data_IF_829379207380
#
_entry.id   IF_829379207380
#
_cell.length_a   1.000
_cell.length_b   1.000
_cell.length_c   1.000
_cell.angle_alpha   90.00
_cell.angle_beta   90.00
_cell.angle_gamma   90.00
#
_symmetry.space_group_name_H-M   'P 1'
#
loop_
_entity.id
_entity.type
_entity.pdbx_description
1 polymer ?
#
# COMPACT_ATOMS: atom_id res chain seq x y z
N UNK A 1 6.17 6.78 17.55
CA UNK A 1 5.65 5.52 16.52
C UNK A 1 5.87 6.56 15.10
N UNK A 2 6.53 6.08 14.70
CA UNK A 2 6.76 6.52 12.48
C UNK A 2 5.30 5.60 12.26
N UNK A 3 4.59 6.41 11.86
CA UNK A 3 3.27 6.12 10.44
C UNK A 3 3.38 7.54 10.10
N UNK A 4 2.70 7.46 8.52
CA UNK A 4 2.55 8.53 7.83
C UNK A 4 3.27 9.98 7.90
N UNK A 5 4.55 9.18 7.81
CA UNK A 5 5.57 10.10 8.08
C UNK A 5 6.14 10.95 9.18
N UNK A 6 5.36 10.59 10.45
CA UNK A 6 5.73 10.93 12.04
C UNK A 6 7.04 10.17 12.18
N UNK A 7 7.68 11.01 13.12
CA UNK A 7 9.00 10.86 13.92
C UNK A 7 9.84 10.24 12.77
N UNK A 8 9.61 10.89 11.42
CA UNK A 8 11.19 11.03 10.21
C UNK A 8 11.57 12.46 10.49
N UNK A 9 12.82 12.32 10.35
CA UNK A 9 13.45 14.01 9.66
C UNK A 9 14.75 12.84 8.66
N UNK A 10 14.95 14.50 7.80
CA UNK A 10 15.42 14.23 6.83
C UNK A 10 16.84 15.45 7.02
N UNK A 11 18.04 14.27 6.66
CA UNK A 11 19.23 15.52 6.63
C UNK A 11 19.74 15.37 4.89
N UNK A 12 19.58 16.51 5.06
CA UNK A 12 20.36 17.21 3.39
C UNK A 12 21.75 17.18 3.17
N UNK A 13 22.21 17.66 4.84
CA UNK A 13 23.58 17.47 5.10
C UNK A 13 24.00 17.29 6.29
N UNK A 14 24.91 17.12 6.56
CA UNK A 14 25.19 16.30 7.82
C UNK A 14 24.97 17.88 9.47
N UNK A 15 25.34 18.64 8.96
CA UNK A 15 24.81 20.29 9.88
C UNK A 15 23.26 20.04 10.13
N UNK A 16 22.22 19.48 9.35
CA UNK A 16 20.81 19.20 9.75
C UNK A 16 20.67 18.02 11.06
N UNK A 17 22.04 17.25 11.51
CA UNK A 17 21.75 16.32 12.14
C UNK A 17 21.17 16.57 13.57
N UNK A 18 21.43 17.94 14.16
CA UNK A 18 21.00 17.89 15.76
C UNK A 18 19.48 18.52 15.57
N UNK A 19 19.39 19.34 14.95
CA UNK A 19 17.87 19.20 14.48
C UNK A 19 17.53 18.24 14.28
N UNK A 20 17.47 17.46 13.70
CA UNK A 20 16.80 16.18 12.72
C UNK A 20 16.61 15.59 14.38
N UNK A 21 17.73 14.73 15.09
CA UNK A 21 18.00 14.11 16.14
C UNK A 21 16.56 14.83 17.35
N UNK A 22 16.51 15.88 17.45
CA UNK A 22 15.32 16.60 18.44
C UNK A 22 14.07 17.14 17.54
N UNK A 23 14.10 17.15 16.42
CA UNK A 23 12.82 16.58 15.35
C UNK A 23 12.13 15.19 16.14
N UNK A 24 13.13 14.32 15.84
CA UNK A 24 12.48 12.62 16.13
C UNK A 24 12.37 12.81 18.01
N UNK A 25 12.91 14.00 18.93
CA UNK A 25 12.61 13.24 19.98
C UNK A 25 13.64 12.71 20.68
N UNK A 26 14.87 12.17 19.85
CA UNK A 26 15.68 11.79 20.59
C UNK A 26 15.37 10.36 20.75
N UNK A 27 14.77 9.36 20.24
CA UNK A 27 14.12 8.40 20.29
C UNK A 27 15.06 6.62 19.67
N UNK A 28 15.14 6.28 19.90
CA UNK A 28 16.03 4.64 19.06
C UNK A 28 15.66 4.92 17.51
N UNK A 29 16.54 5.32 16.39
CA UNK A 29 16.08 5.68 15.14
C UNK A 29 17.10 4.53 14.50
N UNK A 30 16.81 4.56 12.78
CA UNK A 30 17.85 4.10 12.06
C UNK A 30 17.84 5.52 11.11
N UNK A 31 19.24 5.35 10.65
CA UNK A 31 19.58 6.20 9.65
C UNK A 31 19.36 5.13 8.44
N UNK A 32 19.05 5.66 7.36
CA UNK A 32 19.25 5.11 6.07
C UNK A 32 19.45 6.12 4.76
N UNK A 33 20.50 5.29 3.83
CA UNK A 33 20.53 6.76 3.18
C UNK A 33 19.54 6.82 1.76
N UNK A 34 19.39 7.68 1.46
CA UNK A 34 18.09 8.29 0.69
C UNK A 34 18.14 7.31 -0.54
N UNK A 35 17.03 6.53 -1.02
CA UNK A 35 16.76 5.88 -1.81
C UNK A 35 16.22 6.61 -3.16
N UNK A 36 17.02 7.48 -4.54
CA UNK A 36 17.06 8.25 -5.30
C UNK A 36 15.95 7.11 -6.59
N UNK A 37 14.60 6.41 -5.80
CA UNK A 37 13.61 6.08 -6.55
C UNK A 37 12.80 6.87 -7.57
N UNK A 38 12.64 6.17 -8.57
CA UNK A 38 11.53 6.82 -9.57
C UNK A 38 10.31 6.76 -9.36
N UNK A 39 9.76 5.67 -8.20
CA UNK A 39 8.65 5.72 -7.97
C UNK A 39 8.44 5.10 -7.01
N UNK A 40 7.09 4.85 -5.99
CA UNK A 40 6.77 4.03 -5.08
C UNK A 40 5.82 2.88 -5.43
N UNK A 41 6.04 2.09 -5.36
CA UNK A 41 5.42 0.28 -5.94
C UNK A 41 4.51 0.01 -4.68
N UNK A 42 3.90 -1.32 -4.14
CA UNK A 42 3.46 -1.68 -3.08
C UNK A 42 3.06 -3.32 -4.23
N UNK A 43 3.69 -4.90 -3.70
CA UNK A 43 2.65 -5.80 -3.76
C UNK A 43 1.72 -5.98 -2.24
N UNK A 44 0.41 -6.53 -2.72
CA UNK A 44 0.36 -7.34 -1.73
C UNK A 44 -0.35 -8.76 -2.02
N UNK A 45 0.24 -9.29 -0.44
CA UNK A 45 -0.11 -10.71 -0.53
C UNK A 45 -1.12 -11.56 0.10
N UNK A 46 -1.34 -13.05 -0.23
CA UNK A 46 -1.86 -13.59 0.93
C UNK A 46 -0.65 -14.56 1.08
N UNK A 47 -0.48 -14.99 1.88
CA UNK A 47 0.05 -16.71 2.48
C UNK A 47 -1.22 -17.51 3.23
N UNK A 48 -1.01 -18.45 3.18
CA UNK A 48 -2.00 -19.46 3.32
C UNK A 48 -1.59 -20.33 4.70
N UNK A 49 -2.04 -21.19 5.27
CA UNK A 49 -1.58 -22.18 5.88
C UNK A 49 -0.30 -23.79 5.84
N UNK A 50 -0.86 -23.83 4.53
CA UNK A 50 -0.18 -24.84 3.75
C UNK A 50 0.98 -23.75 2.98
N UNK A 51 1.45 -22.79 3.25
CA UNK A 51 2.43 -21.79 2.55
C UNK A 51 2.79 -21.78 1.79
N UNK A 52 1.63 -21.56 0.70
CA UNK A 52 0.98 -21.01 -0.51
C UNK A 52 0.89 -19.69 -0.34
N UNK A 53 1.84 -19.01 -1.55
CA UNK A 53 1.66 -17.06 -1.44
C UNK A 53 0.75 -17.21 -2.99
N UNK A 54 -0.30 -15.85 -2.69
CA UNK A 54 -1.04 -15.57 -4.29
C UNK A 54 -0.65 -14.04 -3.60
N UNK A 55 -0.18 -12.99 -4.82
CA UNK A 55 0.30 -11.81 -4.74
C UNK A 55 -0.86 -10.92 -5.47
N UNK A 56 -1.47 -10.06 -5.24
CA UNK A 56 -1.96 -9.33 -5.88
C UNK A 56 -1.02 -8.08 -7.14
N UNK A 57 -1.63 -7.91 -8.33
CA UNK A 57 -0.42 -7.25 -9.27
C UNK A 57 -0.01 -6.14 -8.36
N UNK A 58 1.18 -5.28 -8.93
CA UNK A 58 2.19 -4.11 -8.58
C UNK A 58 0.72 -2.98 -8.38
N UNK A 59 0.88 -2.27 -7.67
CA UNK A 59 0.12 -1.01 -7.57
C UNK A 59 0.93 0.21 -7.52
N UNK A 60 1.17 1.12 -7.89
CA UNK A 60 2.17 2.07 -8.14
C UNK A 60 1.23 3.13 -7.11
N UNK A 61 2.01 3.55 -5.66
CA UNK A 61 1.58 4.69 -5.03
C UNK A 61 1.99 6.20 -4.95
N UNK A 62 1.02 7.03 -4.63
CA UNK A 62 1.63 8.53 -4.45
C UNK A 62 1.42 8.98 -3.49
N UNK A 63 2.62 9.44 -2.65
CA UNK A 63 2.28 9.67 -1.32
C UNK A 63 2.05 11.17 -1.42
N UNK A 64 1.79 12.19 -0.64
CA UNK A 64 1.55 13.78 -0.46
C UNK A 64 2.07 13.76 1.49
N UNK A 65 3.03 14.52 1.40
CA UNK A 65 3.16 14.60 3.50
C UNK A 65 3.12 13.59 4.09
N UNK A 66 3.64 12.28 3.60
CA UNK A 66 3.70 10.80 4.19
C UNK A 66 2.49 9.88 3.72
N UNK A 67 1.49 10.47 3.43
CA UNK A 67 0.28 10.06 3.74
C UNK A 67 0.01 9.45 2.24
N UNK A 68 -0.14 8.10 2.15
CA UNK A 68 -0.91 7.54 0.71
C UNK A 68 -1.92 8.56 0.13
N UNK A 69 -2.03 8.55 -0.67
CA UNK A 69 -3.23 9.98 -1.43
C UNK A 69 -3.98 9.06 -2.80
N UNK A 70 -2.68 8.34 -3.59
CA UNK A 70 -3.38 7.39 -4.42
C UNK A 70 -2.85 6.26 -4.55
N UNK A 71 -3.48 4.86 -5.20
CA UNK A 71 -2.72 3.83 -5.42
C UNK A 71 -3.61 3.72 -6.92
N UNK A 72 -3.00 3.61 -7.79
CA UNK A 72 -3.18 3.15 -9.41
C UNK A 72 -2.26 1.62 -9.51
N UNK A 73 -3.41 0.71 -9.95
CA UNK A 73 -3.44 -0.77 -10.39
C UNK A 73 -3.87 -1.11 -11.22
N UNK A 74 -3.60 -2.19 -11.99
CA UNK A 74 -2.50 -2.40 -12.20
C UNK A 74 -1.37 -1.75 -12.52
N UNK A 75 -0.13 -1.33 -11.33
CA UNK A 75 1.15 -0.41 -12.15
C UNK A 75 1.51 -1.09 -13.65
N UNK A 76 2.01 0.18 -14.57
CA UNK A 76 2.28 0.00 -15.39
C UNK A 76 4.04 -0.73 -15.29
N UNK A 77 4.31 -1.97 -15.68
CA UNK A 77 5.54 -2.61 -15.36
C UNK A 77 5.75 -3.76 -16.13
N UNK A 78 7.06 -3.85 -16.22
CA UNK A 78 7.49 -4.99 -17.24
C UNK A 78 7.30 -6.55 -16.74
N UNK A 79 6.69 -7.72 -16.97
CA UNK A 79 6.86 -9.57 -16.45
C UNK A 79 7.72 -9.07 -15.57
N UNK A 80 9.11 -9.14 -15.94
CA UNK A 80 10.34 -9.66 -15.35
C UNK A 80 10.51 -8.55 -13.80
N UNK A 81 10.06 -6.86 -13.84
CA UNK A 81 9.23 -6.58 -12.50
C UNK A 81 8.34 -6.91 -11.30
N UNK A 82 7.55 -7.49 -12.10
CA UNK A 82 6.24 -8.01 -11.48
C UNK A 82 6.80 -9.26 -10.90
N UNK A 83 7.35 -10.11 -11.50
CA UNK A 83 7.96 -11.90 -11.29
C UNK A 83 8.61 -11.18 -9.92
N UNK A 84 9.59 -10.10 -10.04
CA UNK A 84 10.76 -9.86 -9.03
C UNK A 84 9.82 -9.27 -7.92
N UNK A 85 8.76 -8.18 -7.96
CA UNK A 85 8.15 -8.17 -6.54
C UNK A 85 6.86 -9.78 -6.21
N UNK A 86 7.01 -10.22 -6.76
CA UNK A 86 5.86 -11.56 -6.55
C UNK A 86 7.22 -12.09 -5.57
N UNK A 87 8.23 -12.48 -5.68
CA UNK A 87 9.56 -13.19 -5.68
C UNK A 87 9.71 -12.67 -4.30
N UNK A 88 10.13 -11.02 -3.72
CA UNK A 88 10.10 -10.94 -3.13
C UNK A 88 9.22 -10.89 -1.95
N UNK A 89 7.66 -10.80 -2.11
CA UNK A 89 6.77 -11.07 -1.01
C UNK A 89 6.73 -12.74 -0.83
N UNK A 90 6.84 -13.42 -1.36
CA UNK A 90 7.32 -14.94 -1.16
C UNK A 90 8.17 -15.63 -0.38
N UNK A 91 9.46 -14.63 -0.98
CA UNK A 91 10.40 -14.94 0.24
C UNK A 91 10.22 -14.20 1.69
N UNK A 92 9.68 -13.23 1.32
CA UNK A 92 9.39 -12.13 3.05
C UNK A 92 8.38 -13.30 3.57
N UNK A 93 7.26 -13.78 3.25
CA UNK A 93 5.68 -14.13 3.14
C UNK A 93 6.54 -15.99 4.50
N UNK A 94 7.74 -16.31 3.48
CA UNK A 94 8.05 -17.47 4.14
C UNK A 94 9.04 -17.30 4.88
N UNK A 95 9.71 -16.64 4.76
CA UNK A 95 10.70 -15.94 6.19
C UNK A 95 10.32 -15.69 7.14
N UNK A 96 9.28 -15.03 7.17
CA UNK A 96 8.45 -14.79 8.23
C UNK A 96 7.55 -15.72 8.92
N UNK A 97 7.05 -16.64 8.10
CA UNK A 97 5.99 -17.69 8.63
C UNK A 97 4.65 -17.37 8.69
N UNK A 98 4.41 -15.92 7.94
CA UNK A 98 3.22 -15.11 8.42
C UNK A 98 2.19 -16.08 7.63
N UNK A 99 1.19 -16.31 8.12
CA UNK A 99 -0.12 -16.26 8.02
C UNK A 99 -1.43 -15.11 8.00
N UNK A 100 -1.75 -15.00 6.73
CA UNK A 100 -2.39 -14.39 6.21
C UNK A 100 -2.53 -13.20 4.97
N UNK A 101 -2.67 -11.86 4.94
CA UNK A 101 -2.77 -11.09 3.99
C UNK A 101 -1.39 -10.39 4.63
N UNK A 102 -0.41 -9.69 3.88
CA UNK A 102 0.80 -8.58 4.26
C UNK A 102 0.92 -7.72 2.61
N UNK A 103 1.47 -6.27 3.16
CA UNK A 103 2.08 -5.86 2.16
C UNK A 103 3.11 -5.69 2.27
N UNK A 104 4.00 -5.29 0.91
CA UNK A 104 5.63 -5.09 0.66
C UNK A 104 5.22 -3.54 0.01
N UNK A 105 5.74 -2.66 0.95
CA UNK A 105 6.01 -1.53 0.30
C UNK A 105 7.47 -1.36 -0.75
N UNK A 106 7.53 -1.07 -1.82
CA UNK A 106 8.64 -1.00 -2.62
C UNK A 106 9.09 0.59 -3.44
N UNK A 107 10.45 0.35 -3.43
CA UNK A 107 11.23 1.47 -4.19
C UNK A 107 11.42 0.98 -5.71
N UNK A 108 10.81 1.83 -6.83
CA UNK A 108 11.42 1.30 -8.07
C UNK A 108 12.78 2.40 -8.38
N UNK A 109 13.87 1.54 -8.81
CA UNK A 109 15.40 2.52 -8.61
C UNK A 109 15.68 1.93 -9.99
N UNK A 110 14.81 1.65 -10.85
CA UNK A 110 14.76 1.43 -12.20
C UNK A 110 15.97 0.07 -12.37
N UNK A 111 17.18 0.52 -13.48
CA UNK A 111 17.89 -0.57 -13.81
C UNK A 111 18.46 -1.40 -12.18
N UNK A 112 18.70 -1.14 -11.10
CA UNK A 112 19.11 -1.84 -9.65
C UNK A 112 18.03 -2.33 -9.67
N UNK A 113 16.52 -2.31 -10.27
CA UNK A 113 14.97 -2.85 -9.53
C UNK A 113 14.39 -2.31 -8.63
N UNK A 114 14.04 -3.28 -7.63
CA UNK A 114 13.07 -3.05 -6.64
C UNK A 114 14.17 -3.23 -5.29
N UNK A 115 13.88 -2.06 -4.62
CA UNK A 115 14.29 -2.09 -2.84
C UNK A 115 12.97 -2.41 -2.19
N UNK A 116 12.59 -3.07 -0.25
CA UNK A 116 11.73 -2.99 0.06
C UNK A 116 12.08 -1.93 1.33
N UNK A 117 11.15 -1.04 0.60
CA UNK A 117 10.92 -0.08 1.92
C UNK A 117 10.32 -0.57 3.08
N UNK A 118 9.15 -0.88 3.43
CA UNK A 118 8.38 -1.42 4.56
C UNK A 118 8.18 -2.55 4.06
N UNK A 119 7.16 -3.51 5.42
CA UNK A 119 6.62 -4.90 5.42
C UNK A 119 5.23 -4.22 6.52
N UNK A 120 3.73 -4.81 5.95
CA UNK A 120 3.19 -4.22 6.84
C UNK A 120 2.39 -5.58 7.43
N UNK A 121 2.07 -6.68 8.28
CA UNK A 121 1.87 -8.26 7.90
C UNK A 121 0.17 -7.87 8.57
N UNK A 122 -0.88 -7.36 7.55
CA UNK A 122 -1.87 -6.91 7.45
C UNK A 122 -2.40 -6.72 6.33
N UNK A 123 -3.77 -7.13 6.23
CA UNK A 123 -4.39 -6.21 5.41
C UNK A 123 -3.94 -4.39 4.74
N UNK A 124 -3.37 -3.38 4.03
CA UNK A 124 -3.16 -2.25 3.53
C UNK A 124 -4.04 -1.59 3.08
N UNK A 125 -3.57 -0.07 3.24
CA UNK A 125 -4.43 1.12 2.56
C UNK A 125 -4.33 1.01 1.17
N UNK A 126 -2.50 0.34 0.01
CA UNK A 126 -2.67 0.20 -1.29
C UNK A 126 -3.31 -0.72 -1.51
N UNK A 127 -3.76 -1.83 -0.96
CA UNK A 127 -4.84 -3.03 -1.39
C UNK A 127 -6.04 -2.66 -1.70
N UNK A 128 -6.79 -1.27 -1.27
CA UNK A 128 -7.46 -1.29 -1.16
C UNK A 128 -8.91 -1.14 -2.40
N UNK A 129 -8.05 -1.05 -3.56
CA UNK A 129 -8.76 -1.22 -4.78
C UNK A 129 -8.92 -2.45 -5.36
N UNK A 130 -8.96 -3.73 -4.43
CA UNK A 130 -8.73 -4.92 -4.39
C UNK A 130 -10.57 -5.10 -4.85
N UNK A 131 -11.33 -4.20 -3.71
CA UNK A 131 -12.59 -4.32 -2.99
C UNK A 131 -13.22 -4.41 -4.18
N UNK A 132 -13.16 -3.45 -5.23
CA UNK A 132 -14.02 -3.09 -6.67
C UNK A 132 -13.47 -3.45 -7.92
N UNK A 133 -12.21 -4.45 -8.27
CA UNK A 133 -11.35 -4.39 -8.92
C UNK A 133 -10.78 -5.91 -9.36
N UNK A 134 -10.80 -6.62 -8.39
CA UNK A 134 -10.50 -8.35 -8.23
C UNK A 134 -11.44 -8.94 -7.83
N UNK A 135 -12.08 -10.46 -7.75
CA UNK A 135 -12.97 -11.24 -7.84
C UNK A 135 -12.72 -11.62 -6.27
N UNK A 136 -11.35 -11.62 -5.65
CA UNK A 136 -10.89 -11.92 -4.47
C UNK A 136 -10.45 -10.77 -3.95
N UNK A 137 -11.07 -9.57 -3.22
CA UNK A 137 -10.48 -8.65 -2.47
C UNK A 137 -9.39 -9.26 -1.02
N UNK A 138 -8.15 -8.28 -0.72
CA UNK A 138 -7.12 -8.45 0.37
C UNK A 138 -7.99 -8.61 1.43
N UNK A 139 -9.34 -8.45 1.53
CA UNK A 139 -10.13 -8.96 3.07
C UNK A 139 -10.43 -10.04 3.21
N UNK A 140 -11.06 -10.66 1.82
CA UNK A 140 -11.56 -11.89 1.90
C UNK A 140 -10.45 -12.51 1.45
N UNK A 141 -9.38 -12.55 0.83
CA UNK A 141 -8.01 -13.36 1.18
C UNK A 141 -7.23 -13.39 2.23
N UNK A 142 -7.56 -12.63 3.27
CA UNK A 142 -6.65 -12.46 4.40
C UNK A 142 -7.87 -13.72 5.17
N UNK A 143 -9.51 -13.53 5.18
CA UNK A 143 -9.60 -14.74 5.63
C UNK A 143 -9.79 -15.83 5.00
N UNK A 144 -9.85 -16.50 3.98
CA UNK A 144 -9.35 -17.50 3.28
C UNK A 144 -7.76 -17.92 4.25
N UNK A 145 -6.86 -17.42 3.84
CA UNK A 145 -5.52 -17.48 4.64
C UNK A 145 -5.63 -18.54 6.20
N UNK A 146 -6.17 -17.03 6.14
CA UNK A 146 -6.62 -17.47 8.26
C UNK A 146 -7.07 -18.86 8.66
N UNK A 147 -8.60 -19.15 7.71
CA UNK A 147 -9.28 -20.18 8.00
C UNK A 147 -9.17 -21.45 6.90
N UNK A 148 -7.61 -21.48 6.36
CA UNK A 148 -7.16 -22.66 5.61
C UNK A 148 -7.71 -23.12 4.52
N UNK A 149 -8.77 -22.01 4.20
CA UNK A 149 -9.49 -21.79 2.78
C UNK A 149 -8.26 -21.66 1.33
N UNK A 150 -8.93 -22.15 0.31
CA UNK A 150 -7.69 -21.92 -1.10
C UNK A 150 -7.68 -20.44 -1.40
N UNK A 151 -7.09 -19.66 -1.13
CA UNK A 151 -6.34 -18.75 -1.81
C UNK A 151 -7.19 -18.26 -2.87
N UNK A 152 -8.09 -17.20 -3.18
CA UNK A 152 -8.63 -16.69 -4.50
C UNK A 152 -8.03 -16.32 -5.49
N UNK A 153 -8.69 -15.70 -6.66
CA UNK A 153 -8.07 -15.76 -7.68
C UNK A 153 -7.77 -13.71 -7.54
N UNK A 154 -6.13 -13.68 -7.53
CA UNK A 154 -6.06 -11.98 -7.59
C UNK A 154 -6.29 -11.25 -8.61
N UNK A 155 -6.54 -12.08 -9.82
CA UNK A 155 -6.60 -11.24 -10.85
C UNK A 155 -7.34 -10.56 -11.27
N UNK A 156 -7.05 -8.75 -11.73
CA UNK A 156 -7.86 -7.38 -11.83
C UNK A 156 -9.12 -7.94 -13.26
N UNK A 157 -10.63 -7.76 -12.72
CA UNK A 157 -10.93 -7.35 -13.99
C UNK A 157 -11.61 -5.98 -14.57
N UNK A 158 -10.88 -5.11 -14.05
CA UNK A 158 -10.78 -3.92 -14.22
C UNK A 158 -9.19 -3.08 -13.58
N UNK A 159 -9.45 -1.90 -14.12
CA UNK A 159 -8.32 -1.02 -13.71
C UNK A 159 -8.59 0.14 -12.50
N UNK A 160 -7.79 0.20 -11.51
CA UNK A 160 -8.38 0.98 -10.76
C UNK A 160 -7.77 2.20 -9.71
N UNK A 161 -8.12 3.40 -10.21
CA UNK A 161 -7.19 4.48 -9.43
C UNK A 161 -7.95 4.18 -8.08
N UNK A 162 -7.07 4.46 -6.87
CA UNK A 162 -8.13 4.58 -5.45
C UNK A 162 -7.33 5.28 -5.12
N UNK A 163 -8.33 6.48 -4.50
CA UNK A 163 -8.12 7.50 -3.87
C UNK A 163 -8.25 7.83 -2.25
N UNK A 164 -7.47 8.40 -1.58
CA UNK A 164 -7.92 8.53 -0.33
C UNK A 164 -9.17 9.50 0.42
N UNK A 165 -10.16 9.69 0.81
CA UNK A 165 -11.05 11.00 1.72
C UNK A 165 -9.85 10.91 2.58
N UNK A 166 -9.07 12.13 2.81
CA UNK A 166 -8.22 12.43 4.02
C UNK A 166 -8.99 13.71 4.44
N UNK A 167 -9.02 13.60 6.06
CA UNK A 167 -10.30 14.72 6.51
C UNK A 167 -11.14 15.28 5.76
N UNK A 168 -11.53 16.42 5.74
CA UNK A 168 -12.42 17.17 4.85
C UNK A 168 -12.66 16.61 3.16
N UNK A 169 -11.42 16.13 2.93
CA UNK A 169 -11.26 15.52 1.27
C UNK A 169 -12.61 14.40 1.56
N UNK A 170 -13.45 14.10 2.51
CA UNK A 170 -14.89 13.40 2.50
C UNK A 170 -16.07 13.83 2.42
N UNK A 171 -16.00 15.28 2.73
CA UNK A 171 -17.46 15.97 2.38
C UNK A 171 -17.56 16.05 0.37
N UNK A 172 -17.05 15.59 -0.25
CA UNK A 172 -16.81 15.77 -1.34
C UNK A 172 -17.64 14.57 -2.03
N UNK A 173 -18.11 13.81 -0.87
CA UNK A 173 -18.18 12.27 -1.45
C UNK A 173 -19.75 12.11 -2.50
N UNK A 174 -20.60 13.19 -2.54
CA UNK A 174 -21.84 13.39 -3.08
C UNK A 174 -21.90 13.56 -4.67
N UNK A 175 -20.61 14.40 -4.39
CA UNK A 175 -20.52 14.73 -5.80
C UNK A 175 -19.42 13.40 -7.03
N UNK A 176 -18.24 12.64 -6.04
CA UNK A 176 -17.42 11.57 -6.42
C UNK A 176 -18.56 10.11 -6.76
N UNK A 177 -19.58 9.96 -6.12
CA UNK A 177 -20.89 8.69 -6.36
C UNK A 177 -21.49 8.84 -7.54
N UNK A 178 -22.09 10.37 -7.58
CA UNK A 178 -22.51 10.56 -9.11
C UNK A 178 -21.51 10.02 -10.47
N UNK A 179 -20.84 9.83 -10.37
CA UNK A 179 -19.90 9.34 -11.47
C UNK A 179 -20.12 7.72 -11.48
N UNK A 180 -20.76 6.99 -12.55
CA UNK A 180 -21.08 5.72 -12.51
C UNK A 180 -19.78 4.31 -12.48
N UNK A 181 -18.92 5.42 -12.53
CA UNK A 181 -17.43 4.68 -12.63
C UNK A 181 -16.52 4.47 -11.35
N UNK A 182 -16.96 4.92 -9.82
CA UNK A 182 -16.82 5.26 -9.22
C UNK A 182 -17.24 4.49 -8.26
N UNK A 183 -16.66 3.88 -7.15
CA UNK A 183 -17.35 2.98 -5.78
C UNK A 183 -16.71 3.61 -4.53
N UNK A 184 -17.67 3.76 -3.80
CA UNK A 184 -17.28 4.82 -2.63
C UNK A 184 -17.81 4.16 -1.33
N UNK A 185 -16.23 3.72 -1.02
CA UNK A 185 -15.89 3.14 0.83
C UNK A 185 -15.74 4.16 2.06
N UNK A 186 -16.99 4.69 2.62
CA UNK A 186 -17.00 5.55 3.95
C UNK A 186 -16.91 3.94 5.41
N UNK A 187 -15.49 5.02 6.31
CA UNK A 187 -14.95 4.17 6.87
C UNK A 187 -15.79 4.51 8.82
N UNK A 188 -17.15 4.77 8.25
CA UNK A 188 -18.44 5.42 9.31
C UNK A 188 -17.58 6.10 10.57
N UNK A 189 -16.84 6.72 10.39
CA UNK A 189 -16.19 7.39 11.46
C UNK A 189 -16.93 8.98 11.99
N UNK A 190 -17.43 9.18 13.26
CA UNK A 190 -18.06 10.29 13.26
C UNK A 190 -17.49 11.60 13.20
N UNK A 191 -16.05 11.84 13.43
CA UNK A 191 -15.70 12.64 14.15
C UNK A 191 -14.21 12.87 12.47
N UNK A 192 -14.69 14.34 11.42
CA UNK A 192 -13.89 14.58 10.71
C UNK A 192 -13.01 15.51 11.44
N UNK A 193 -11.34 14.98 11.32
CA UNK A 193 -10.09 15.06 11.59
C UNK A 193 -8.83 15.28 10.79
N UNK A 194 -7.89 16.34 10.38
CA UNK A 194 -6.76 16.95 9.57
C UNK A 194 -6.04 15.44 9.45
N UNK A 195 -5.42 14.82 8.35
CA UNK A 195 -4.83 13.89 8.03
C UNK A 195 -5.75 12.34 8.42
N UNK A 196 -6.87 12.32 8.89
CA UNK A 196 -7.38 11.71 9.26
C UNK A 196 -8.01 10.71 8.08
N UNK A 197 -7.90 9.40 7.59
CA UNK A 197 -8.51 9.00 6.24
C UNK A 197 -9.69 8.19 6.67
N UNK A 198 -10.65 9.06 6.32
CA UNK A 198 -12.20 8.80 7.01
C UNK A 198 -12.65 7.87 5.35
N UNK A 199 -12.02 7.90 4.35
CA UNK A 199 -13.02 6.78 3.37
C UNK A 199 -11.61 6.77 2.16
N UNK A 200 -12.47 6.04 0.89
CA UNK A 200 -11.72 5.83 0.14
C UNK A 200 -12.58 6.01 -1.75
N UNK A 201 -12.31 5.95 -2.50
CA UNK A 201 -13.09 6.10 -3.91
C UNK A 201 -11.91 4.79 -4.83
N UNK A 202 -12.93 4.16 -5.52
CA UNK A 202 -12.03 3.30 -6.44
C UNK A 202 -12.70 3.63 -7.84
N UNK A 203 -11.80 4.60 -8.77
CA UNK A 203 -11.96 4.67 -10.08
C UNK A 203 -11.49 3.45 -10.91
N UNK A 204 -13.22 2.98 -11.75
CA UNK A 204 -12.83 1.74 -12.16
C UNK A 204 -13.11 2.38 -13.23
N UNK A 205 -11.72 1.55 -14.33
CA UNK A 205 -11.63 1.45 -16.09
C UNK A 205 -11.34 0.49 -16.38
N UNK A 206 -11.93 0.58 -17.95
CA UNK A 206 -11.43 -1.14 -18.64
C UNK A 206 -9.66 -1.35 -18.55
N UNK A 207 -9.61 -2.53 -18.67
CA UNK A 207 -8.53 -2.90 -18.90
C UNK A 207 -7.35 -2.81 -20.20
#
# INVERSE_FOLDING_TARGET
FGYDGKGQARLKTADDAARAWDEIGGQPAILEGFAPFTRELSVVAARGLDGRVVAFPLAENIHKGGILRESRAPAEASASLCDRATAIADKIGAGLGHVGVFAVELFDMGADGLWVNEIAPRVHNSGHWTMDACPSDQFEQHMRAVAGWPLGDPAPHSRCTMTNLIGHDVDAWGDLIADPDVRLHLYGKREVRDGRKMGHVNRLTRL
#
